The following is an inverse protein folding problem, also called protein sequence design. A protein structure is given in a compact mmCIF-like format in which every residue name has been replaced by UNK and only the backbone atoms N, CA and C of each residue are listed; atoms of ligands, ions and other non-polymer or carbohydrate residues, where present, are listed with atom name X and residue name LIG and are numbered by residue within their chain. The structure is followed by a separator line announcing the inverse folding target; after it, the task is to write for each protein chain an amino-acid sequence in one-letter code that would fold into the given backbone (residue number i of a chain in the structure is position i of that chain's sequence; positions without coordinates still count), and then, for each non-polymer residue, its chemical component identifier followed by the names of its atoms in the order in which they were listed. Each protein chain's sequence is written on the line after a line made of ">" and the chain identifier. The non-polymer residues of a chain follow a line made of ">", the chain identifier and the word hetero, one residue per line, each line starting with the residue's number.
data_IF_708205165533
#
_entry.id   IF_708205165533
#
_cell.length_a   1.000
_cell.length_b   1.000
_cell.length_c   1.000
_cell.angle_alpha   90.00
_cell.angle_beta   90.00
_cell.angle_gamma   90.00
#
_symmetry.space_group_name_H-M   'P 1'
#
loop_
_entity.id
_entity.type
_entity.pdbx_description
1 polymer ?
#
# COMPACT_ATOMS: atom_id res chain seq x y z
N UNK A 1 -20.62 -25.17 1.04
CA UNK A 1 -19.36 -24.96 0.16
C UNK A 1 -18.74 -23.62 0.51
N UNK A 2 -17.79 -23.73 1.09
CA UNK A 2 -17.68 -22.21 2.05
C UNK A 2 -16.45 -21.62 1.65
N UNK A 3 -16.13 -21.82 0.14
CA UNK A 3 -14.99 -21.32 -0.18
C UNK A 3 -15.43 -19.78 -0.42
N UNK A 4 -13.74 -19.10 -0.46
CA UNK A 4 -13.95 -17.70 -1.00
C UNK A 4 -14.11 -17.86 -2.77
N UNK A 5 -14.58 -17.42 -3.81
CA UNK A 5 -14.43 -17.14 -4.49
C UNK A 5 -14.56 -15.66 -5.03
N UNK A 6 -13.35 -15.76 -6.04
CA UNK A 6 -12.94 -14.25 -6.41
C UNK A 6 -13.61 -13.63 -7.68
N UNK A 7 -14.49 -12.48 -7.36
CA UNK A 7 -15.27 -11.93 -8.71
C UNK A 7 -14.88 -11.01 -9.00
N UNK A 8 -13.56 -10.63 -8.67
CA UNK A 8 -13.14 -9.25 -8.68
C UNK A 8 -12.99 -8.92 -10.54
N UNK A 9 -13.18 -9.52 -11.55
CA UNK A 9 -13.04 -9.79 -13.17
C UNK A 9 -14.69 -8.96 -13.39
N UNK A 10 -15.44 -9.36 -12.76
CA UNK A 10 -16.74 -8.82 -12.58
C UNK A 10 -17.40 -7.27 -12.75
N UNK A 11 -16.18 -7.20 -11.75
CA UNK A 11 -16.17 -5.37 -11.53
C UNK A 11 -15.23 -4.62 -12.35
N UNK A 12 -14.04 -5.36 -12.26
CA UNK A 12 -12.81 -4.42 -13.25
C UNK A 12 -12.20 -5.36 -13.69
N UNK A 13 -11.50 -4.32 -14.97
CA UNK A 13 -10.88 -5.24 -16.12
C UNK A 13 -9.46 -5.28 -15.23
N UNK A 14 -8.55 -5.93 -15.58
CA UNK A 14 -6.98 -5.41 -15.47
C UNK A 14 -5.88 -5.01 -15.54
N UNK A 15 -5.35 -4.21 -14.42
CA UNK A 15 -4.62 -3.57 -14.22
C UNK A 15 -3.72 -3.18 -15.35
N UNK A 16 -3.70 -2.15 -15.86
CA UNK A 16 -2.98 -2.03 -16.84
C UNK A 16 -3.34 -2.57 -18.55
N UNK A 17 -4.52 -3.08 -18.39
CA UNK A 17 -5.02 -3.56 -19.88
C UNK A 17 -5.84 -2.10 -20.53
N UNK A 18 -5.90 -2.70 -21.70
CA UNK A 18 -6.67 -1.23 -22.74
C UNK A 18 -7.65 -1.38 -22.22
N UNK A 19 -8.39 -2.19 -22.09
CA UNK A 19 -10.12 -1.91 -21.48
C UNK A 19 -10.41 -1.29 -20.57
N UNK A 20 -9.31 -1.57 -19.28
CA UNK A 20 -9.16 -0.56 -18.11
C UNK A 20 -8.80 0.74 -18.44
N UNK A 21 -8.08 1.14 -19.54
CA UNK A 21 -7.85 2.43 -20.30
C UNK A 21 -9.35 2.94 -20.40
N UNK A 22 -9.97 2.21 -21.21
CA UNK A 22 -11.17 2.67 -22.15
C UNK A 22 -12.29 2.99 -20.98
N UNK A 23 -12.69 2.13 -20.46
CA UNK A 23 -13.63 2.65 -19.17
C UNK A 23 -13.17 3.27 -18.41
N UNK A 24 -12.23 3.42 -17.72
CA UNK A 24 -11.92 4.71 -17.08
C UNK A 24 -11.94 6.10 -17.54
N UNK A 25 -11.58 6.07 -18.47
CA UNK A 25 -11.67 7.57 -19.69
C UNK A 25 -13.18 7.33 -20.19
N UNK A 26 -13.57 6.18 -20.21
CA UNK A 26 -15.11 6.59 -20.05
C UNK A 26 -16.12 6.88 -19.24
N UNK A 27 -15.58 6.75 -17.58
CA UNK A 27 -15.86 7.31 -16.64
C UNK A 27 -15.75 8.55 -16.61
N UNK A 28 -14.63 9.18 -16.75
CA UNK A 28 -13.75 10.07 -16.91
C UNK A 28 -14.74 11.56 -17.17
N UNK A 29 -15.72 11.75 -16.22
CA UNK A 29 -16.79 12.98 -16.03
C UNK A 29 -17.43 13.78 -14.87
N UNK A 30 -17.03 12.60 -13.69
CA UNK A 30 -17.27 12.71 -11.87
C UNK A 30 -16.36 12.37 -10.71
N UNK A 31 -14.85 12.37 -11.73
CA UNK A 31 -13.92 12.44 -10.02
C UNK A 31 -12.43 12.59 -10.47
N UNK A 32 -11.84 13.49 -9.85
CA UNK A 32 -10.41 14.37 -10.21
C UNK A 32 -9.44 12.89 -10.43
N UNK A 33 -8.28 13.86 -11.11
CA UNK A 33 -7.33 13.22 -11.62
C UNK A 33 -6.53 12.79 -10.50
N UNK A 34 -6.54 11.43 -10.68
CA UNK A 34 -5.36 10.66 -10.07
C UNK A 34 -3.74 11.34 -10.70
N UNK A 35 -2.84 12.95 -9.42
CA UNK A 35 -2.05 12.99 -9.96
C UNK A 35 -1.43 11.16 -9.72
N UNK A 36 -0.67 11.27 -11.21
CA UNK A 36 0.45 10.15 -10.45
C UNK A 36 1.43 10.28 -9.96
N UNK A 37 0.99 9.82 -8.72
CA UNK A 37 1.71 9.96 -7.72
C UNK A 37 3.52 10.05 -8.06
N UNK A 38 4.46 10.71 -7.88
CA UNK A 38 5.68 11.24 -8.05
C UNK A 38 6.32 9.72 -7.42
N UNK A 39 5.94 8.03 -7.61
CA UNK A 39 7.01 7.79 -7.21
C UNK A 39 8.08 7.72 -7.97
N UNK A 40 9.41 8.31 -6.96
CA UNK A 40 10.88 8.17 -7.51
C UNK A 40 11.06 6.41 -8.40
N UNK A 41 11.12 6.02 -9.17
CA UNK A 41 10.83 5.11 -10.11
C UNK A 41 12.15 4.23 -9.41
N UNK A 42 13.48 4.75 -8.51
CA UNK A 42 14.35 4.30 -7.76
C UNK A 42 14.59 3.81 -6.96
N UNK A 43 13.42 4.12 -5.68
CA UNK A 43 13.37 3.54 -4.01
C UNK A 43 11.65 2.85 -4.83
N UNK A 44 11.83 1.60 -3.80
CA UNK A 44 10.91 0.82 -3.41
C UNK A 44 10.70 0.70 -1.86
N UNK A 45 9.40 0.88 -1.16
CA UNK A 45 9.29 0.59 0.35
C UNK A 45 8.30 -0.74 -0.04
N UNK A 46 8.47 -1.69 0.59
CA UNK A 46 7.36 -2.53 0.88
C UNK A 46 7.48 -3.15 2.03
N UNK A 47 5.99 -2.88 3.17
CA UNK A 47 5.47 -3.69 4.40
C UNK A 47 5.47 -4.83 4.58
N UNK A 48 5.86 -5.62 5.21
CA UNK A 48 5.93 -7.09 5.53
C UNK A 48 5.67 -7.24 7.13
N UNK A 49 4.49 -8.10 7.53
CA UNK A 49 4.19 -8.96 8.87
C UNK A 49 4.88 -10.37 8.68
N UNK A 50 5.64 -10.63 10.18
CA UNK A 50 5.62 -11.60 10.63
C UNK A 50 4.46 -12.63 10.07
N UNK A 51 4.49 -14.28 10.16
CA UNK A 51 3.70 -15.23 10.52
C UNK A 51 3.26 -15.35 11.87
N UNK A 52 1.36 -15.52 12.23
CA UNK A 52 1.60 -16.01 12.93
C UNK A 52 1.07 -14.58 13.94
N UNK A 53 0.68 -13.45 13.08
CA UNK A 53 0.42 -11.75 13.65
C UNK A 53 -1.33 -12.75 14.76
N UNK A 54 -0.77 -13.03 15.61
CA UNK A 54 -2.37 -13.59 16.62
C UNK A 54 -2.44 -12.26 17.81
N UNK A 55 -3.83 -12.09 17.78
CA UNK A 55 -4.63 -11.22 19.02
C UNK A 55 -4.22 -11.77 20.34
N UNK A 56 -3.04 -10.60 21.06
CA UNK A 56 -2.89 -10.70 22.44
C UNK A 56 -1.39 -11.61 22.10
N UNK A 57 -0.73 -11.16 21.29
CA UNK A 57 1.13 -11.83 20.71
C UNK A 57 1.48 -10.19 20.23
N UNK A 58 3.13 -10.25 20.69
CA UNK A 58 3.93 -9.41 20.09
C UNK A 58 4.16 -10.30 18.38
N UNK A 59 4.65 -9.02 17.79
CA UNK A 59 4.51 -9.51 16.09
C UNK A 59 5.23 -8.46 15.86
N UNK A 60 6.37 -9.20 14.53
CA UNK A 60 7.62 -8.03 13.55
C UNK A 60 6.68 -7.82 12.22
N UNK A 61 6.58 -6.16 12.50
CA UNK A 61 6.88 -5.51 10.88
C UNK A 61 8.00 -5.55 10.36
N UNK A 62 8.07 -5.19 9.19
CA UNK A 62 9.34 -5.09 8.15
C UNK A 62 9.38 -4.17 7.30
N UNK A 63 9.71 -3.05 6.87
CA UNK A 63 9.90 -2.09 6.25
C UNK A 63 11.04 -2.74 5.28
N UNK A 64 11.17 -3.28 4.07
CA UNK A 64 11.71 -3.69 3.19
C UNK A 64 11.85 -2.49 1.83
N UNK A 65 13.22 -1.55 1.82
CA UNK A 65 13.48 -1.00 1.38
C UNK A 65 14.59 -1.26 0.36
N UNK A 66 14.37 -0.92 -1.08
CA UNK A 66 15.11 -0.99 -2.05
C UNK A 66 15.45 -0.48 -3.00
N UNK A 67 16.74 -0.06 -3.38
CA UNK A 67 17.41 1.14 -3.82
C UNK A 67 17.92 0.51 -5.48
N UNK A 68 16.89 0.55 -6.17
CA UNK A 68 17.27 0.05 -7.67
C UNK A 68 18.10 1.08 -8.78
N UNK A 69 18.63 2.10 -8.02
CA UNK A 69 19.59 2.86 -8.81
C UNK A 69 21.02 2.76 -8.58
N UNK A 70 22.13 3.25 -9.46
CA UNK A 70 23.45 3.17 -9.19
C UNK A 70 24.11 3.96 -8.37
N UNK A 71 22.82 4.79 -7.72
CA UNK A 71 23.18 6.05 -6.61
C UNK A 71 23.13 5.71 -5.74
N UNK A 72 23.96 6.20 -4.63
CA UNK A 72 23.65 5.96 -3.17
C UNK A 72 22.45 7.14 -2.45
N UNK A 73 21.69 6.98 -1.73
CA UNK A 73 20.68 7.46 -1.42
C UNK A 73 20.47 7.91 -0.04
N UNK A 74 20.84 9.04 0.42
CA UNK A 74 20.46 9.28 1.96
C UNK A 74 19.08 9.80 2.21
N UNK A 75 18.00 9.18 2.95
CA UNK A 75 16.65 9.44 2.90
C UNK A 75 16.55 9.05 4.73
N UNK A 76 15.18 9.91 4.98
CA UNK A 76 14.36 9.71 6.53
C UNK A 76 13.64 8.83 6.45
N UNK A 77 13.78 7.71 7.41
CA UNK A 77 12.34 6.70 7.77
C UNK A 77 11.70 7.02 8.76
N UNK A 78 10.77 7.67 8.41
CA UNK A 78 10.11 6.99 9.42
C UNK A 78 8.53 6.06 9.57
N UNK A 79 8.64 5.25 10.84
CA UNK A 79 7.71 4.45 10.49
C UNK A 79 6.62 4.79 11.53
N UNK A 80 5.49 4.65 11.38
CA UNK A 80 4.23 4.68 12.33
C UNK A 80 3.04 3.76 12.21
N UNK A 81 2.62 3.10 13.20
CA UNK A 81 1.81 1.93 13.37
C UNK A 81 0.42 3.06 13.93
N UNK A 82 -0.77 2.63 13.56
CA UNK A 82 -1.92 3.16 14.46
C UNK A 82 -2.89 2.22 14.04
N UNK A 83 -3.76 1.86 14.95
CA UNK A 83 -5.33 1.47 15.22
C UNK A 83 -5.86 1.92 13.82
N UNK A 84 -6.57 1.19 13.41
CA UNK A 84 -7.57 1.31 12.32
C UNK A 84 -8.53 0.63 12.66
N UNK A 85 -10.12 1.11 11.69
CA UNK A 85 -11.14 0.34 11.97
C UNK A 85 -11.48 -0.27 10.63
N UNK A 86 -12.27 -1.54 10.02
CA UNK A 86 -12.77 -1.90 8.99
C UNK A 86 -12.76 -1.16 7.93
N UNK A 87 -13.78 0.31 8.66
CA UNK A 87 -14.13 1.59 7.74
C UNK A 87 -13.33 2.64 7.46
N UNK A 88 -11.66 2.40 7.53
CA UNK A 88 -10.83 2.75 7.53
C UNK A 88 -10.87 3.93 8.47
N UNK A 89 -11.54 4.49 9.58
CA UNK A 89 -11.67 5.42 10.78
C UNK A 89 -10.15 4.72 11.53
N UNK A 90 -9.36 5.63 11.61
CA UNK A 90 -7.90 6.05 11.80
C UNK A 90 -7.78 6.10 13.67
N UNK A 91 -7.74 5.23 14.38
CA UNK A 91 -7.27 5.36 16.20
C UNK A 91 -6.32 5.96 16.34
N UNK A 92 -5.72 5.62 17.75
CA UNK A 92 -4.87 5.98 18.58
C UNK A 92 -3.36 5.30 17.99
N UNK A 93 -2.06 5.50 17.87
CA UNK A 93 -0.91 5.30 17.65
C UNK A 93 -0.62 4.26 18.68
N UNK A 94 -0.39 2.98 18.06
CA UNK A 94 0.75 1.97 18.67
C UNK A 94 2.10 1.87 18.63
N UNK A 95 2.69 2.85 17.82
CA UNK A 95 4.09 2.56 17.58
C UNK A 95 4.37 3.43 16.44
N UNK A 96 5.73 3.67 16.55
CA UNK A 96 6.10 5.20 16.27
C UNK A 96 8.03 4.87 15.90
N UNK A 97 8.79 4.83 15.21
CA UNK A 97 9.82 4.88 14.82
C UNK A 97 10.38 6.07 13.70
N UNK A 98 11.20 6.75 14.07
CA UNK A 98 11.56 7.43 13.66
C UNK A 98 13.13 7.55 13.48
N UNK A 99 13.76 6.90 12.41
CA UNK A 99 15.79 6.58 12.37
C UNK A 99 16.16 7.74 12.30
N UNK A 100 16.11 8.76 12.60
CA UNK A 100 17.08 10.51 12.35
C UNK A 100 16.98 10.65 13.58
N UNK A 101 16.48 10.31 14.83
CA UNK A 101 16.27 10.63 16.08
C UNK A 101 16.99 9.49 17.11
#
# INVERSE_FOLDING_TARGET
>A
KDDREDITHNYKYPEGSEDERRVFQKANKLTEQTTDEITDPGITIKLKGSDGMNKGCDFDVYAVISNNTEVERQCRLMFCARTSSYNGQVGAECGKKDLLN
#
